data_IF_190359510781
#
_entry.id   IF_190359510781
#
_cell.length_a   1.000
_cell.length_b   1.000
_cell.length_c   1.000
_cell.angle_alpha   90.00
_cell.angle_beta   90.00
_cell.angle_gamma   90.00
#
_symmetry.space_group_name_H-M   'P 1'
#
loop_
_entity.id
_entity.type
_entity.pdbx_description
1 polymer ?
#
# COMPACT_ATOMS: atom_id res chain seq x y z
N UNK A 1 -16.65 -5.72 -2.32
CA UNK A 1 -15.42 -4.89 -1.33
C UNK A 1 -15.01 -3.11 -1.66
N UNK A 2 -15.45 -2.25 -0.70
CA UNK A 2 -15.90 -1.13 -0.64
C UNK A 2 -13.78 -0.75 -0.28
N UNK A 3 -13.63 1.22 -0.85
CA UNK A 3 -12.66 1.64 -0.58
C UNK A 3 -12.62 1.91 1.27
N UNK A 4 -11.47 2.54 1.37
CA UNK A 4 -11.47 2.54 3.49
C UNK A 4 -12.21 3.81 3.58
N UNK A 5 -12.24 4.87 2.46
CA UNK A 5 -12.58 5.90 2.97
C UNK A 5 -14.75 5.62 3.03
N UNK A 6 -15.25 4.88 2.43
CA UNK A 6 -16.56 4.40 2.62
C UNK A 6 -16.93 3.81 4.09
N UNK A 7 -16.00 3.46 5.18
CA UNK A 7 -15.93 3.71 6.37
C UNK A 7 -16.63 4.66 6.63
N UNK A 8 -16.82 5.90 6.43
CA UNK A 8 -16.88 7.02 7.55
C UNK A 8 -18.13 7.36 6.98
N UNK A 9 -19.05 6.87 5.72
CA UNK A 9 -20.42 6.92 5.99
C UNK A 9 -20.84 5.74 6.62
N UNK A 10 -20.22 4.61 6.57
CA UNK A 10 -20.90 3.90 7.45
C UNK A 10 -20.81 3.80 9.09
N UNK A 11 -19.65 4.54 9.62
CA UNK A 11 -19.48 5.12 10.86
C UNK A 11 -20.83 6.15 11.08
N UNK A 12 -20.80 7.40 9.86
CA UNK A 12 -21.76 7.86 10.50
C UNK A 12 -23.56 7.16 10.48
N UNK A 13 -23.61 6.71 9.83
CA UNK A 13 -24.77 5.54 9.89
C UNK A 13 -25.19 4.94 11.41
N UNK A 14 -23.73 4.36 11.98
CA UNK A 14 -23.50 3.82 13.26
C UNK A 14 -23.60 4.83 14.33
N UNK A 15 -22.77 5.82 13.88
CA UNK A 15 -23.62 7.05 15.06
C UNK A 15 -24.78 7.59 15.37
N UNK A 16 -25.75 7.26 14.04
CA UNK A 16 -27.05 7.75 13.92
C UNK A 16 -28.31 6.89 14.28
N UNK A 17 -27.61 5.62 14.78
CA UNK A 17 -28.55 4.54 15.64
C UNK A 17 -28.50 3.32 14.64
N UNK A 18 -27.48 3.20 13.73
CA UNK A 18 -27.82 1.84 12.89
C UNK A 18 -27.09 0.22 13.63
N UNK A 19 -27.25 -0.51 12.94
CA UNK A 19 -26.42 -1.43 13.45
C UNK A 19 -25.54 -1.55 13.37
N UNK A 20 -24.12 -2.71 13.48
CA UNK A 20 -23.06 -3.22 13.29
C UNK A 20 -23.43 -4.30 12.25
N UNK A 21 -22.58 -4.45 10.96
CA UNK A 21 -23.05 -5.55 10.55
C UNK A 21 -22.12 -6.71 11.21
N UNK A 22 -22.28 -8.04 11.13
CA UNK A 22 -21.67 -9.17 11.50
C UNK A 22 -20.46 -9.64 11.22
N UNK A 23 -20.14 -9.14 10.24
CA UNK A 23 -18.64 -9.37 9.68
C UNK A 23 -18.15 -7.94 8.86
N UNK A 24 -16.84 -8.07 9.23
CA UNK A 24 -15.84 -6.94 8.31
C UNK A 24 -14.50 -7.81 8.09
N UNK A 25 -14.35 -7.58 6.72
CA UNK A 25 -13.19 -8.13 6.21
C UNK A 25 -12.34 -7.02 6.10
N UNK A 26 -11.07 -6.90 6.34
CA UNK A 26 -9.95 -5.56 6.47
C UNK A 26 -8.60 -6.78 4.89
N UNK A 27 -8.35 -6.27 4.03
CA UNK A 27 -7.72 -6.55 3.37
C UNK A 27 -6.82 -5.42 2.55
N UNK A 28 -5.76 -5.52 2.99
CA UNK A 28 -4.09 -4.65 2.36
C UNK A 28 -2.88 -4.35 2.70
N UNK A 29 -2.42 -3.53 2.65
CA UNK A 29 -0.85 -3.85 2.72
C UNK A 29 -0.27 -2.27 3.06
N UNK A 30 -1.24 -1.71 3.91
CA UNK A 30 -0.60 -0.38 4.48
C UNK A 30 -1.25 -0.24 6.19
N UNK A 31 -0.14 -0.39 6.51
CA UNK A 31 -0.10 -0.90 7.88
C UNK A 31 -0.75 -0.07 8.80
N UNK A 32 -0.44 1.30 8.72
CA UNK A 32 -1.57 2.51 9.48
C UNK A 32 -2.39 2.61 8.99
N UNK A 33 -3.00 2.55 8.03
CA UNK A 33 -4.14 3.20 7.81
C UNK A 33 -5.14 1.94 8.11
N UNK A 34 -4.41 0.60 7.88
CA UNK A 34 -5.67 -0.67 8.06
C UNK A 34 -5.48 -0.91 9.89
N UNK A 35 -4.68 -0.17 10.44
CA UNK A 35 -4.85 -0.36 11.86
C UNK A 35 -5.38 0.83 12.45
N UNK A 36 -5.34 2.44 11.72
CA UNK A 36 -6.80 3.11 12.22
C UNK A 36 -8.19 2.97 12.02
N UNK A 37 -8.06 2.42 10.88
CA UNK A 37 -9.65 1.71 10.51
C UNK A 37 -9.87 0.87 11.13
N UNK A 38 -9.47 -0.19 11.95
CA UNK A 38 -9.67 -1.45 12.59
C UNK A 38 -9.64 -0.46 14.41
N UNK A 39 -8.92 0.29 14.24
CA UNK A 39 -9.01 0.93 15.98
C UNK A 39 -10.47 1.61 15.97
N UNK A 40 -10.97 2.22 14.89
CA UNK A 40 -11.64 2.91 14.47
C UNK A 40 -13.06 2.48 14.98
N UNK A 41 -13.13 1.13 14.21
CA UNK A 41 -14.18 0.72 14.11
C UNK A 41 -14.63 -0.14 15.49
N UNK A 42 -13.29 -0.82 16.09
CA UNK A 42 -13.48 -1.15 17.20
C UNK A 42 -14.03 -0.31 17.75
N UNK A 43 -13.75 0.61 18.40
CA UNK A 43 -14.16 1.87 19.33
C UNK A 43 -15.26 2.31 18.79
N UNK A 44 -16.19 1.96 17.96
CA UNK A 44 -17.14 2.08 17.44
C UNK A 44 -18.22 1.47 18.48
N UNK A 45 -17.66 -0.31 18.43
CA UNK A 45 -18.35 -1.54 18.75
C UNK A 45 -18.22 -0.97 19.88
N UNK A 46 -16.72 -0.62 21.17
CA UNK A 46 -17.29 -0.75 21.96
C UNK A 46 -18.04 0.21 22.75
N UNK A 47 -18.97 1.29 22.29
CA UNK A 47 -19.52 2.30 22.64
C UNK A 47 -21.14 1.18 22.59
N UNK A 48 -20.86 0.32 21.50
CA UNK A 48 -22.42 -0.27 21.38
C UNK A 48 -22.31 -1.41 21.98
N UNK A 49 -21.33 -1.73 22.62
CA UNK A 49 -21.36 -2.83 23.93
C UNK A 49 -20.42 -4.03 23.65
N UNK A 50 -19.69 -4.53 22.46
CA UNK A 50 -18.61 -5.14 22.22
C UNK A 50 -17.78 -5.31 23.33
N UNK A 51 -17.93 -5.68 24.14
CA UNK A 51 -16.93 -5.12 25.08
C UNK A 51 -15.80 -6.51 25.01
N UNK A 52 -16.39 -7.70 24.99
CA UNK A 52 -15.75 -8.94 25.10
C UNK A 52 -14.58 -9.08 23.96
N UNK A 53 -13.10 -9.21 23.74
CA UNK A 53 -12.70 -9.19 22.61
C UNK A 53 -11.62 -10.68 22.22
N UNK A 54 -12.13 -11.02 21.38
CA UNK A 54 -10.84 -12.52 21.34
C UNK A 54 -10.15 -12.52 19.88
N UNK A 55 -8.43 -12.78 19.66
CA UNK A 55 -7.74 -12.43 19.04
C UNK A 55 -7.53 -14.09 18.19
N UNK A 56 -7.65 -14.19 17.35
CA UNK A 56 -7.68 -15.96 16.63
C UNK A 56 -6.83 -15.72 15.62
N UNK A 57 -5.31 -15.70 15.45
CA UNK A 57 -4.42 -15.88 14.47
C UNK A 57 -4.30 -17.18 13.71
N UNK A 58 -4.25 -17.13 12.23
CA UNK A 58 -4.49 -18.70 11.39
C UNK A 58 -2.48 -18.79 11.45
N UNK A 59 -2.55 -20.00 11.96
CA UNK A 59 -1.28 -20.56 12.01
C UNK A 59 -1.28 -22.13 11.51
N UNK A 60 0.10 -22.73 10.81
CA UNK A 60 0.04 -23.93 10.26
C UNK A 60 -0.57 -24.73 11.10
N UNK A 61 -1.65 -25.52 10.65
CA UNK A 61 -2.45 -26.40 11.45
C UNK A 61 -3.53 -26.25 12.44
N UNK A 62 -4.20 -24.60 11.88
CA UNK A 62 -5.10 -24.09 12.35
C UNK A 62 -6.50 -24.91 12.39
N UNK A 63 -6.98 -25.05 13.25
CA UNK A 63 -8.35 -25.59 13.50
C UNK A 63 -9.26 -24.53 13.25
N UNK A 64 -10.11 -24.77 12.25
CA UNK A 64 -11.49 -24.08 11.41
C UNK A 64 -12.84 -24.24 12.22
N UNK A 65 -12.48 -25.06 12.94
CA UNK A 65 -13.64 -25.20 13.99
C UNK A 65 -13.79 -24.78 15.26
N UNK A 66 -12.80 -24.19 15.30
CA UNK A 66 -12.54 -22.64 16.71
C UNK A 66 -13.29 -21.74 16.12
N UNK A 67 -13.07 -21.63 14.84
CA UNK A 67 -14.04 -20.26 14.41
C UNK A 67 -15.65 -20.12 14.20
N UNK A 68 -16.24 -21.59 13.87
CA UNK A 68 -17.58 -21.70 14.25
C UNK A 68 -18.17 -21.78 15.43
N UNK A 69 -16.82 -22.23 16.33
CA UNK A 69 -17.55 -22.15 17.97
C UNK A 69 -17.44 -21.08 18.62
N UNK A 70 -16.16 -19.86 18.53
CA UNK A 70 -16.36 -18.75 18.56
C UNK A 70 -17.67 -17.66 18.36
N UNK A 71 -18.38 -17.81 17.23
CA UNK A 71 -19.67 -17.38 17.22
C UNK A 71 -21.13 -18.04 17.88
N UNK A 72 -20.81 -19.27 18.80
CA UNK A 72 -21.94 -19.97 19.45
C UNK A 72 -21.21 -19.90 20.85
N UNK A 73 -20.56 -19.38 21.30
CA UNK A 73 -19.95 -19.20 22.98
C UNK A 73 -20.81 -18.18 23.24
N UNK A 74 -21.49 -18.09 23.82
CA UNK A 74 -22.53 -16.85 24.96
C UNK A 74 -21.45 -16.39 26.11
N UNK A 75 -21.12 -15.05 25.85
CA UNK A 75 -21.00 -14.51 27.11
C UNK A 75 -21.18 -14.92 28.12
N UNK A 76 -20.89 -15.39 29.44
CA UNK A 76 -20.88 -15.53 30.50
C UNK A 76 -21.87 -14.38 31.46
N UNK A 77 -21.19 -13.02 30.41
CA UNK A 77 -21.65 -11.95 31.49
C UNK A 77 -23.12 -11.08 30.62
N UNK A 78 -23.33 -11.93 29.28
CA UNK A 78 -24.36 -10.93 28.30
C UNK A 78 -23.36 -10.00 27.46
N UNK A 79 -22.09 -10.26 27.61
CA UNK A 79 -21.75 -8.42 27.25
C UNK A 79 -21.29 -9.07 25.40
N UNK A 80 -21.93 -8.24 24.56
CA UNK A 80 -21.49 -8.24 22.90
C UNK A 80 -20.19 -8.30 22.43
N UNK A 81 -19.77 -9.48 21.72
CA UNK A 81 -18.32 -10.03 21.60
C UNK A 81 -17.70 -9.34 20.05
N UNK A 82 -16.38 -9.12 19.74
CA UNK A 82 -16.13 -8.37 18.86
C UNK A 82 -14.55 -9.86 18.89
N UNK A 83 -14.62 -10.85 17.28
CA UNK A 83 -13.79 -11.60 17.41
C UNK A 83 -13.16 -11.31 16.11
N UNK A 84 -11.64 -11.10 16.32
CA UNK A 84 -10.66 -11.11 15.41
C UNK A 84 -9.82 -12.01 14.50
N UNK A 85 -9.92 -12.38 13.25
CA UNK A 85 -9.41 -13.24 12.67
C UNK A 85 -7.98 -13.17 11.87
N UNK A 86 -7.39 -13.11 11.90
CA UNK A 86 -5.99 -12.76 11.00
C UNK A 86 -5.72 -13.90 10.17
N UNK A 87 -5.62 -13.76 9.32
CA UNK A 87 -4.85 -14.70 8.08
C UNK A 87 -3.65 -13.99 7.22
N UNK A 88 -2.62 -14.16 8.24
CA UNK A 88 -1.40 -13.60 7.51
C UNK A 88 -1.06 -13.76 5.78
N UNK A 89 -1.53 -14.86 5.66
CA UNK A 89 -1.03 -15.10 4.33
C UNK A 89 -1.84 -14.61 3.25
N UNK A 90 -2.99 -14.58 3.67
CA UNK A 90 -4.32 -14.28 2.67
C UNK A 90 -4.74 -15.69 1.78
N UNK A 91 -4.08 -16.90 2.38
CA UNK A 91 -4.74 -17.94 1.89
C UNK A 91 -4.88 -19.20 3.06
N UNK A 92 -6.21 -19.06 3.59
CA UNK A 92 -6.78 -20.40 4.17
C UNK A 92 -6.79 -21.26 3.46
N UNK A 93 -6.06 -21.98 2.75
CA UNK A 93 -5.80 -23.03 2.07
C UNK A 93 -7.01 -23.46 2.04
N UNK A 94 -7.34 -25.31 1.41
CA UNK A 94 -8.33 -25.70 1.37
C UNK A 94 -9.40 -26.09 2.15
N UNK A 95 -9.36 -26.87 3.44
CA UNK A 95 -10.14 -26.72 4.39
C UNK A 95 -10.69 -25.54 4.93
N UNK A 96 -10.13 -24.13 5.09
CA UNK A 96 -10.06 -23.25 5.43
C UNK A 96 -10.77 -22.29 4.55
N UNK A 97 -10.63 -22.60 3.58
CA UNK A 97 -11.71 -22.02 2.18
C UNK A 97 -12.96 -22.69 2.22
N UNK A 98 -13.40 -23.85 2.89
CA UNK A 98 -14.68 -24.68 3.06
C UNK A 98 -15.07 -23.85 4.33
N UNK A 99 -14.22 -24.32 5.44
CA UNK A 99 -14.36 -23.68 6.60
C UNK A 99 -15.46 -22.10 6.39
N UNK A 100 -14.84 -21.04 5.40
CA UNK A 100 -14.73 -19.45 5.91
C UNK A 100 -16.21 -19.57 4.90
N UNK A 101 -17.08 -20.67 3.73
CA UNK A 101 -18.02 -20.59 3.09
C UNK A 101 -18.68 -20.88 4.34
N UNK A 102 -18.82 -22.17 4.74
CA UNK A 102 -19.83 -22.42 6.26
C UNK A 102 -19.95 -21.70 7.08
N UNK A 103 -19.04 -20.62 7.43
CA UNK A 103 -18.83 -19.61 8.08
C UNK A 103 -19.85 -18.36 7.82
N UNK A 104 -19.67 -18.00 6.27
CA UNK A 104 -20.55 -17.31 5.97
C UNK A 104 -22.06 -18.09 5.65
N UNK A 105 -22.06 -18.70 5.48
CA UNK A 105 -23.83 -19.19 5.33
C UNK A 105 -24.11 -19.36 7.10
N UNK A 106 -23.72 -19.56 8.36
CA UNK A 106 -24.17 -19.32 9.32
C UNK A 106 -24.58 -18.07 9.75
N UNK A 107 -23.29 -16.83 9.38
CA UNK A 107 -24.09 -15.79 9.56
C UNK A 107 -25.08 -15.39 9.05
N UNK A 108 -25.00 -15.34 8.10
CA UNK A 108 -26.49 -15.31 6.77
C UNK A 108 -27.74 -15.85 7.55
N UNK A 109 -27.64 -17.14 8.23
CA UNK A 109 -28.64 -17.91 8.36
C UNK A 109 -29.17 -17.54 10.41
N UNK A 110 -28.04 -16.46 10.45
CA UNK A 110 -27.96 -16.09 12.27
C UNK A 110 -28.64 -14.51 12.05
N UNK A 111 -29.15 -13.87 10.88
CA UNK A 111 -29.22 -12.58 11.13
C UNK A 111 -30.41 -12.01 10.35
N UNK A 112 -31.55 -13.10 10.94
CA UNK A 112 -32.51 -11.90 10.29
C UNK A 112 -33.78 -11.48 11.66
N UNK A 113 -33.01 -11.27 13.17
CA UNK A 113 -33.19 -10.62 13.61
C UNK A 113 -33.27 -9.04 13.83
N UNK A 114 -34.20 -8.27 14.30
CA UNK A 114 -33.90 -6.68 14.20
C UNK A 114 -32.88 -5.83 15.46
N UNK A 115 -32.60 -6.71 16.38
CA UNK A 115 -31.66 -6.34 17.20
C UNK A 115 -30.44 -6.22 16.84
N UNK A 116 -29.88 -6.62 15.68
CA UNK A 116 -28.15 -6.41 15.17
C UNK A 116 -27.53 -7.88 15.78
N UNK A 117 -26.48 -7.80 15.55
CA UNK A 117 -25.26 -8.79 16.22
C UNK A 117 -25.34 -9.29 17.49
N UNK A 118 -24.90 -10.11 18.23
CA UNK A 118 -24.48 -10.11 19.92
C UNK A 118 -22.91 -10.46 19.53
N UNK A 119 -22.55 -11.04 18.27
CA UNK A 119 -20.89 -11.22 17.93
C UNK A 119 -20.62 -10.69 16.34
N UNK A 120 -19.63 -9.61 16.41
CA UNK A 120 -18.94 -9.00 15.17
C UNK A 120 -17.87 -9.21 14.91
N UNK A 121 -17.88 -10.59 14.19
CA UNK A 121 -16.36 -11.01 13.26
C UNK A 121 -15.52 -9.83 12.34
N UNK A 122 -14.07 -9.67 12.69
CA UNK A 122 -13.30 -8.70 12.11
C UNK A 122 -12.30 -10.02 11.35
N UNK A 123 -12.42 -9.88 10.00
CA UNK A 123 -10.71 -10.83 9.29
C UNK A 123 -10.23 -9.78 8.97
N UNK A 124 -9.01 -10.31 9.16
CA UNK A 124 -7.81 -9.48 8.66
C UNK A 124 -6.95 -10.16 7.56
N UNK A 125 -6.65 -9.32 6.46
CA UNK A 125 -6.21 -10.31 5.79
C UNK A 125 -4.91 -9.17 4.85
N UNK A 126 -3.79 -10.05 4.22
CA UNK A 126 -2.67 -8.91 3.26
C UNK A 126 -3.84 -8.17 1.93
N UNK A 127 -3.07 -7.72 1.20
CA UNK A 127 -3.36 -7.36 -0.17
C UNK A 127 -3.74 -8.82 -0.64
N UNK A 128 -5.14 -8.47 -0.87
CA UNK A 128 -5.49 -9.87 -1.93
C UNK A 128 -4.86 -9.29 -3.42
N UNK A 129 -4.75 -10.51 -4.34
CA UNK A 129 -4.66 -11.36 -5.44
C UNK A 129 -6.12 -10.81 -6.49
N UNK A 130 -6.48 -10.61 -7.72
CA UNK A 130 -7.27 -10.65 -8.33
C UNK A 130 -7.94 -11.77 -8.30
N UNK A 131 -7.23 -13.30 -8.25
CA UNK A 131 -7.73 -14.51 -8.30
C UNK A 131 -8.27 -14.48 -6.82
N UNK A 132 -7.85 -14.14 -5.96
CA UNK A 132 -8.16 -14.41 -4.66
C UNK A 132 -9.82 -14.08 -4.39
N UNK A 133 -9.19 -12.55 -4.69
CA UNK A 133 -10.74 -11.64 -4.59
C UNK A 133 -12.32 -12.66 -5.79
N UNK A 134 -12.03 -13.15 -6.62
CA UNK A 134 -12.92 -14.08 -7.09
C UNK A 134 -13.27 -15.13 -6.47
N UNK A 135 -12.33 -16.01 -5.59
CA UNK A 135 -12.28 -17.35 -4.83
C UNK A 135 -14.02 -17.34 -4.60
N UNK A 136 -14.28 -18.61 -4.78
CA UNK A 136 -15.54 -18.66 -3.83
C UNK A 136 -15.92 -18.39 -2.18
N UNK A 137 -14.76 -18.16 -1.37
CA UNK A 137 -14.55 -18.29 -0.02
C UNK A 137 -14.71 -16.82 0.12
N UNK A 138 -14.13 -16.08 -0.39
CA UNK A 138 -14.16 -14.94 0.00
C UNK A 138 -15.12 -13.89 -0.47
N UNK A 139 -15.86 -14.48 -1.98
CA UNK A 139 -16.82 -13.75 -2.29
C UNK A 139 -18.04 -14.25 -1.60
N UNK A 140 -18.22 -15.82 -0.43
CA UNK A 140 -19.47 -15.91 0.16
C UNK A 140 -19.01 -15.24 1.39
N UNK A 141 -17.97 -14.50 1.98
CA UNK A 141 -18.10 -13.35 2.91
C UNK A 141 -18.48 -11.98 2.63
N UNK A 142 -17.75 -11.76 1.48
CA UNK A 142 -17.47 -10.42 0.89
C UNK A 142 -19.94 -10.35 0.85
N UNK A 143 -20.40 -10.92 0.39
CA UNK A 143 -21.80 -11.59 0.38
C UNK A 143 -22.29 -11.15 1.82
N UNK A 144 -22.07 -11.79 3.00
CA UNK A 144 -22.51 -11.45 4.31
C UNK A 144 -22.19 -10.51 5.42
N UNK A 145 -20.96 -9.79 4.57
CA UNK A 145 -20.23 -8.80 5.31
C UNK A 145 -20.04 -7.28 4.82
N UNK A 146 -19.14 -6.64 5.04
CA UNK A 146 -18.74 -5.47 4.43
C UNK A 146 -16.74 -5.57 4.26
N UNK A 147 -16.37 -6.41 3.01
CA UNK A 147 -14.74 -6.20 2.87
C UNK A 147 -14.56 -4.55 2.39
N UNK A 148 -13.46 -4.06 2.76
CA UNK A 148 -12.92 -3.20 2.90
C UNK A 148 -11.04 -3.20 2.31
N UNK A 149 -11.39 -2.28 1.49
CA UNK A 149 -10.16 -2.29 0.87
C UNK A 149 -9.09 -1.10 1.56
N UNK A 150 -7.86 -1.43 1.90
CA UNK A 150 -6.94 -0.55 2.40
C UNK A 150 -5.81 -0.66 1.30
N UNK A 151 -5.96 0.43 0.71
CA UNK A 151 -4.69 0.51 -0.18
C UNK A 151 -3.14 1.33 0.31
N UNK A 152 -2.13 1.04 -0.43
CA UNK A 152 -0.91 1.98 -0.25
C UNK A 152 -1.58 3.34 -0.73
N UNK A 153 -1.17 4.36 -0.24
CA UNK A 153 -0.86 5.83 -0.49
C UNK A 153 0.28 6.08 -1.31
N UNK A 154 -0.66 6.31 -2.87
CA UNK A 154 0.64 6.87 -3.69
C UNK A 154 0.80 8.43 -2.86
N UNK A 155 3.20 8.55 -3.78
CA UNK A 155 3.23 9.84 -3.56
C UNK A 155 2.88 11.04 -3.87
N UNK A 156 1.80 10.89 -4.84
CA UNK A 156 1.12 12.04 -5.45
C UNK A 156 0.08 13.05 -4.46
N UNK A 157 0.12 11.93 -3.48
CA UNK A 157 -1.50 11.94 -2.44
C UNK A 157 -1.12 12.02 -1.11
N UNK A 158 0.55 11.60 -0.99
CA UNK A 158 1.00 11.85 0.42
C UNK A 158 0.86 13.82 1.03
N UNK A 159 1.76 14.27 -0.03
CA UNK A 159 1.12 15.82 0.77
C UNK A 159 -0.45 16.47 1.20
N UNK A 160 -1.19 15.83 0.10
CA UNK A 160 -2.65 16.15 0.84
C UNK A 160 -2.65 15.30 2.05
N UNK A 161 -2.39 13.84 2.49
CA UNK A 161 -2.11 13.31 3.53
C UNK A 161 -1.67 14.05 5.06
N UNK A 162 -0.41 14.87 4.36
CA UNK A 162 0.17 14.96 5.65
C UNK A 162 -0.21 16.39 6.01
N UNK A 163 -0.63 17.53 5.31
CA UNK A 163 -1.69 18.69 5.22
C UNK A 163 -3.48 18.33 6.16
N UNK A 164 -3.46 17.21 5.54
CA UNK A 164 -4.94 16.52 6.75
C UNK A 164 -4.74 15.97 7.72
N UNK A 165 -3.32 15.50 8.18
CA UNK A 165 -2.76 15.07 9.58
C UNK A 165 -2.26 16.40 10.52
N UNK A 166 -1.38 17.31 9.59
CA UNK A 166 -1.63 18.28 10.14
C UNK A 166 -2.73 19.32 11.15
N UNK A 167 -3.95 19.35 9.92
CA UNK A 167 -4.95 19.82 10.52
C UNK A 167 -5.73 19.32 11.72
N UNK A 168 -5.78 18.47 11.85
CA UNK A 168 -6.33 17.78 12.89
C UNK A 168 -5.48 17.56 14.50
N UNK A 169 -4.62 18.20 14.38
CA UNK A 169 -3.28 18.52 15.75
C UNK A 169 -3.45 19.97 15.50
N UNK A 170 -4.60 20.55 15.07
CA UNK A 170 -4.46 22.46 15.00
C UNK A 170 -3.37 22.88 14.06
N UNK A 171 -2.80 22.27 13.79
CA UNK A 171 -1.24 22.85 12.46
C UNK A 171 -1.47 22.90 11.41
N UNK A 172 -0.96 24.31 10.45
CA UNK A 172 -0.93 24.20 8.79
C UNK A 172 0.01 24.88 8.21
N UNK A 173 0.56 24.18 7.22
CA UNK A 173 1.57 25.02 6.63
C UNK A 173 1.15 26.04 5.76
N UNK A 174 2.29 27.23 5.86
CA UNK A 174 2.11 28.56 4.59
C UNK A 174 0.99 28.13 3.62
N UNK A 175 0.03 29.28 3.14
CA UNK A 175 -0.19 29.30 2.13
C UNK A 175 0.35 29.79 0.96
N UNK A 176 0.10 28.55 -0.53
CA UNK A 176 0.80 29.38 -1.79
C UNK A 176 2.03 28.35 -1.60
N UNK A 177 3.32 28.78 -2.49
CA UNK A 177 4.27 27.94 -3.03
C UNK A 177 5.22 26.92 -1.52
N UNK A 178 5.59 28.07 -0.78
CA UNK A 178 6.08 27.77 0.47
C UNK A 178 5.64 26.82 0.71
N UNK A 179 4.29 26.36 1.41
CA UNK A 179 3.84 25.92 2.10
C UNK A 179 3.49 24.49 1.24
N UNK A 180 3.46 24.51 0.23
CA UNK A 180 3.39 23.41 -0.87
C UNK A 180 4.86 22.95 -1.15
N UNK A 181 5.95 23.33 -1.00
CA UNK A 181 7.06 23.34 -0.98
C UNK A 181 7.67 22.42 0.19
N UNK A 182 6.81 23.10 1.72
CA UNK A 182 7.41 22.30 2.90
C UNK A 182 6.51 20.81 2.69
N UNK A 183 5.46 20.62 2.25
CA UNK A 183 4.64 19.16 2.52
C UNK A 183 5.53 18.65 0.96
N UNK A 184 5.70 18.65 0.19
CA UNK A 184 6.76 18.52 -0.83
C UNK A 184 8.31 17.24 -0.12
N UNK A 185 8.25 18.57 0.80
CA UNK A 185 9.82 18.26 1.50
C UNK A 185 9.42 16.86 2.49
N UNK A 186 8.43 16.78 3.29
CA UNK A 186 7.89 15.65 4.16
C UNK A 186 7.54 14.76 3.21
N UNK A 187 6.78 14.56 2.34
CA UNK A 187 6.50 13.49 1.42
C UNK A 187 7.62 13.22 1.04
N UNK A 188 9.06 13.27 0.59
CA UNK A 188 10.13 12.95 0.16
C UNK A 188 10.80 12.38 1.40
N UNK A 189 10.65 13.38 2.78
CA UNK A 189 11.26 12.23 3.73
C UNK A 189 10.76 11.18 4.38
N UNK A 190 9.41 10.99 3.70
CA UNK A 190 8.71 9.95 4.52
C UNK A 190 7.89 9.22 3.50
N UNK A 191 8.24 9.01 2.16
CA UNK A 191 7.70 8.18 1.51
C UNK A 191 8.00 6.56 1.24
N UNK A 192 7.14 5.87 1.13
CA UNK A 192 6.81 4.33 1.70
C UNK A 192 6.63 4.09 2.71
N UNK A 193 6.70 4.90 4.17
CA UNK A 193 6.82 4.86 5.60
C UNK A 193 5.57 5.77 6.09
N UNK A 194 4.36 5.42 6.21
CA UNK A 194 3.17 5.99 6.60
C UNK A 194 2.99 6.11 8.14
N UNK A 195 3.24 5.16 8.80
CA UNK A 195 4.34 4.97 10.37
C UNK A 195 4.96 6.08 11.12
N UNK A 196 6.30 5.87 10.28
CA UNK A 196 6.83 7.14 10.53
C UNK A 196 6.43 8.30 9.87
N UNK A 197 5.32 8.52 8.64
CA UNK A 197 5.26 9.98 8.47
C UNK A 197 4.32 10.31 9.76
N UNK A 198 3.32 9.38 10.50
CA UNK A 198 2.55 9.87 11.29
C UNK A 198 3.14 10.24 12.41
N UNK A 199 3.95 9.79 12.92
CA UNK A 199 4.97 10.14 13.62
C UNK A 199 5.81 11.24 13.89
N UNK A 200 6.57 11.92 12.99
CA UNK A 200 7.05 13.06 12.20
C UNK A 200 5.85 14.24 12.49
N UNK A 201 5.13 14.02 12.22
CA UNK A 201 3.81 14.87 12.29
C UNK A 201 3.21 14.86 13.27
N UNK A 202 2.80 13.93 14.11
CA UNK A 202 2.70 14.08 16.29
C UNK A 202 4.30 14.76 16.85
N UNK A 203 5.47 14.62 15.97
CA UNK A 203 6.70 15.10 16.52
C UNK A 203 6.78 16.83 16.50
N UNK A 204 6.08 17.54 15.24
CA UNK A 204 5.90 18.14 15.39
C UNK A 204 4.78 19.49 16.23
N UNK A 205 3.70 18.23 16.49
CA UNK A 205 2.46 18.67 16.83
C UNK A 205 3.57 18.87 18.92
N UNK A 206 4.42 18.64 19.08
CA UNK A 206 5.01 18.69 20.15
C UNK A 206 5.87 19.95 19.97
N UNK A 207 6.30 19.87 19.18
CA UNK A 207 7.49 20.51 19.27
C UNK A 207 7.01 21.99 19.18
N UNK A 208 5.97 22.30 18.48
CA UNK A 208 5.83 24.16 18.22
C UNK A 208 4.19 23.74 17.67
N UNK A 209 3.22 25.14 19.05
CA UNK A 209 2.24 25.20 19.36
C UNK A 209 1.47 25.26 17.80
N UNK A 210 -0.01 25.03 18.14
CA UNK A 210 -1.13 25.07 17.18
C UNK A 210 -1.10 26.47 15.96
N UNK A 211 -1.22 26.65 14.43
CA UNK A 211 -1.00 27.56 14.11
C UNK A 211 0.10 27.10 13.00
N UNK A 212 0.07 28.09 12.15
CA UNK A 212 1.29 28.14 11.21
C UNK A 212 2.63 27.55 11.41
N UNK A 213 2.99 26.28 10.55
CA UNK A 213 4.33 25.69 10.60
C UNK A 213 5.40 26.43 9.17
N UNK A 214 6.35 26.91 9.62
CA UNK A 214 7.27 27.69 9.15
C UNK A 214 8.59 26.41 7.97
N UNK A 215 8.39 26.68 6.61
CA UNK A 215 9.73 25.51 5.76
C UNK A 215 10.56 25.25 6.58
N UNK A 216 11.28 26.37 7.98
CA UNK A 216 12.56 26.10 7.97
C UNK A 216 12.19 25.11 9.87
N UNK A 217 11.18 25.67 10.25
CA UNK A 217 10.72 24.99 11.35
C UNK A 217 10.11 23.38 10.88
N UNK A 218 9.89 22.77 10.04
CA UNK A 218 9.58 21.89 9.48
C UNK A 218 11.11 20.80 8.97
N UNK A 219 11.71 21.80 7.98
CA UNK A 219 13.00 21.27 7.52
C UNK A 219 14.12 21.07 8.43
N UNK A 220 13.80 21.66 9.82
CA UNK A 220 15.11 21.05 11.21
C UNK A 220 14.32 19.74 11.58
N UNK A 221 13.49 19.54 11.50
CA UNK A 221 12.46 18.86 12.34
C UNK A 221 12.50 17.46 11.90
N UNK A 222 11.90 17.31 10.55
CA UNK A 222 11.65 15.59 9.77
C UNK A 222 12.87 15.53 9.94
N UNK A 223 13.14 13.71 10.06
CA UNK A 223 14.06 13.09 9.70
C UNK A 223 13.42 12.40 8.53
N UNK A 224 14.52 11.97 7.85
CA UNK A 224 14.84 11.33 6.71
C UNK A 224 14.88 9.91 6.92
N UNK A 225 13.27 9.11 6.89
CA UNK A 225 12.65 8.20 7.39
C UNK A 225 11.93 7.48 6.01
N UNK A 226 12.36 7.85 5.02
CA UNK A 226 11.50 6.83 3.60
C UNK A 226 12.42 5.83 3.46
N UNK A 227 11.54 4.74 3.12
CA UNK A 227 11.69 3.54 2.54
C UNK A 227 11.35 3.15 1.24
N UNK A 228 12.16 2.96 0.40
CA UNK A 228 11.52 2.48 -0.49
C UNK A 228 11.46 1.28 -1.30
N UNK A 229 10.86 0.65 -2.24
CA UNK A 229 10.66 -0.51 -2.65
C UNK A 229 11.74 -0.19 -4.59
N UNK A 230 11.84 -1.43 -5.26
CA UNK A 230 12.62 -2.03 -6.46
C UNK A 230 11.25 -1.46 -7.23
N UNK A 231 10.10 -1.83 -7.30
CA UNK A 231 9.33 -1.77 -8.44
C UNK A 231 8.68 -0.39 -8.44
N UNK A 232 8.79 0.80 -7.47
CA UNK A 232 8.20 2.39 -7.30
C UNK A 232 9.45 3.03 -7.83
N UNK A 233 11.07 2.61 -7.42
CA UNK A 233 12.34 2.67 -8.33
C UNK A 233 12.05 2.89 -9.95
N UNK A 234 11.45 2.08 -10.36
CA UNK A 234 11.24 1.59 -12.20
C UNK A 234 10.19 2.92 -12.48
N UNK A 235 9.49 3.28 -11.92
CA UNK A 235 8.26 4.47 -12.04
C UNK A 235 8.95 5.61 -11.65
N UNK A 236 9.92 5.69 -10.87
CA UNK A 236 10.91 7.01 -10.60
C UNK A 236 11.31 7.28 -12.50
N UNK A 237 12.21 5.83 -12.84
CA UNK A 237 12.99 6.05 -14.14
C UNK A 237 11.68 6.43 -15.63
N UNK A 238 10.83 5.32 -14.76
CA UNK A 238 9.95 5.42 -16.10
C UNK A 238 9.23 7.37 -16.31
N UNK A 239 9.26 7.84 -15.32
CA UNK A 239 9.16 9.10 -14.71
C UNK A 239 9.57 10.14 -15.57
N UNK A 240 11.03 10.01 -15.26
CA UNK A 240 12.46 10.81 -15.63
C UNK A 240 12.66 11.49 -14.72
N UNK A 241 12.13 11.27 -13.50
CA UNK A 241 12.14 11.63 -11.60
C UNK A 241 13.67 11.51 -11.42
N UNK A 242 14.48 12.66 -12.17
CA UNK A 242 15.75 12.18 -11.49
C UNK A 242 16.07 12.02 -10.23
N UNK A 243 15.38 13.48 -9.38
CA UNK A 243 15.72 13.79 -7.70
C UNK A 243 15.27 12.76 -6.94
N UNK A 244 13.99 12.56 -7.22
CA UNK A 244 13.32 10.99 -6.83
C UNK A 244 13.97 9.50 -6.93
N UNK A 245 14.73 9.22 -8.24
CA UNK A 245 15.34 8.15 -8.57
C UNK A 245 16.72 8.36 -7.65
N UNK A 246 17.60 8.86 -7.72
CA UNK A 246 18.46 9.48 -7.12
C UNK A 246 18.43 8.92 -5.41
N UNK A 247 17.31 10.06 -4.64
CA UNK A 247 16.57 9.68 -3.49
C UNK A 247 16.81 8.14 -3.02
N UNK A 248 15.69 7.57 -4.23
CA UNK A 248 15.62 6.17 -3.88
C UNK A 248 16.99 5.13 -3.74
N UNK A 249 17.65 4.96 -4.77
CA UNK A 249 18.89 4.75 -4.66
C UNK A 249 19.92 4.63 -3.82
N UNK A 250 20.12 5.70 -3.08
CA UNK A 250 20.35 6.12 -1.84
C UNK A 250 19.80 5.65 -0.52
N UNK A 251 18.37 5.74 -0.84
CA UNK A 251 18.02 4.90 0.44
C UNK A 251 18.00 2.95 0.45
N UNK A 252 17.73 2.65 -0.55
CA UNK A 252 17.69 1.57 -1.12
C UNK A 252 19.28 0.77 -0.86
N UNK A 253 20.47 1.69 -1.06
CA UNK A 253 21.59 1.62 -0.74
C UNK A 253 22.10 1.24 0.79
N UNK A 254 21.14 2.49 1.12
CA UNK A 254 21.64 2.50 2.34
C UNK A 254 20.71 1.26 3.43
N UNK A 255 19.50 0.76 3.05
CA UNK A 255 19.18 -0.19 3.74
C UNK A 255 19.43 -1.81 3.25
N UNK A 256 20.46 -1.67 2.30
CA UNK A 256 21.10 -2.90 2.00
C UNK A 256 20.77 -3.76 1.06
N UNK A 257 20.03 -3.27 0.50
CA UNK A 257 18.88 -4.26 -0.81
C UNK A 257 20.09 -4.33 -2.08
N UNK A 258 19.58 -6.03 -2.12
CA UNK A 258 20.51 -6.44 -3.12
C UNK A 258 20.58 -6.26 -4.16
N UNK A 259 21.89 -5.84 -5.02
CA UNK A 259 21.73 -5.16 -6.01
C UNK A 259 21.49 -5.83 -7.52
N UNK A 260 21.41 -7.12 -7.33
CA UNK A 260 21.29 -8.12 -7.98
C UNK A 260 19.43 -8.14 -8.37
N UNK A 261 18.61 -7.59 -7.13
CA UNK A 261 17.27 -7.50 -7.39
C UNK A 261 16.81 -5.87 -8.72
N UNK A 262 17.64 -5.43 -8.10
CA UNK A 262 17.13 -3.98 -8.57
C UNK A 262 17.58 -4.08 -9.99
N UNK A 263 19.19 -4.32 -10.57
CA UNK A 263 19.69 -4.56 -12.04
C UNK A 263 18.21 -5.55 -12.43
N UNK A 264 17.73 -6.67 -11.83
CA UNK A 264 16.53 -7.34 -12.75
C UNK A 264 15.59 -6.82 -13.02
N UNK A 265 15.27 -5.86 -12.02
CA UNK A 265 13.53 -4.96 -12.05
C UNK A 265 14.05 -3.88 -13.31
N UNK A 266 15.04 -3.35 -13.11
CA UNK A 266 15.39 -2.21 -13.75
C UNK A 266 15.56 -2.91 -15.48
N UNK A 267 16.32 -3.77 -15.82
CA UNK A 267 16.35 -4.78 -16.68
C UNK A 267 15.18 -5.23 -17.46
N UNK A 268 14.21 -5.98 -16.73
CA UNK A 268 13.30 -6.10 -16.97
C UNK A 268 12.38 -4.50 -17.69
N UNK A 269 12.21 -3.46 -16.99
CA UNK A 269 11.71 -2.16 -17.20
C UNK A 269 12.10 -1.53 -19.07
N UNK A 270 13.69 -2.02 -18.98
CA UNK A 270 13.58 -1.17 -19.73
C UNK A 270 13.93 -2.25 -21.00
N UNK A 271 13.57 -3.39 -20.74
CA UNK A 271 13.49 -4.39 -22.20
C UNK A 271 11.77 -4.15 -22.73
N UNK A 272 10.75 -4.08 -21.62
CA UNK A 272 9.14 -3.45 -21.72
C UNK A 272 9.38 -2.30 -22.58
N UNK A 273 10.07 -0.97 -22.15
CA UNK A 273 10.45 0.06 -22.18
C UNK A 273 10.65 -0.28 -24.23
N UNK A 274 11.67 -0.57 -24.30
CA UNK A 274 12.24 -0.86 -25.82
C UNK A 274 11.50 -1.43 -26.89
N UNK A 275 10.69 -2.93 -26.30
CA UNK A 275 9.39 -3.32 -26.48
C UNK A 275 8.65 -2.53 -27.16
N UNK A 276 8.28 -1.34 -26.47
CA UNK A 276 7.22 -0.26 -26.70
C UNK A 276 7.44 0.76 -27.59
N UNK A 277 8.57 0.88 -27.60
CA UNK A 277 9.27 2.22 -28.06
C UNK A 277 9.59 1.56 -29.59
N UNK A 278 9.63 0.35 -29.90
CA UNK A 278 9.93 0.01 -31.42
C UNK A 278 8.75 -0.09 -31.88
N UNK A 279 7.75 -0.20 -31.05
CA UNK A 279 6.42 -1.07 -31.98
C UNK A 279 5.94 0.46 -31.91
N UNK A 280 5.60 1.68 -31.19
CA UNK A 280 5.81 2.77 -31.10
C UNK A 280 6.28 3.71 -32.72
N UNK A 281 7.59 3.30 -32.74
CA UNK A 281 7.96 3.73 -34.19
C UNK A 281 7.64 2.75 -35.22
N UNK A 282 7.05 1.91 -35.57
CA UNK A 282 6.35 1.27 -36.24
C UNK A 282 5.11 1.83 -36.37
N UNK A 283 4.54 2.21 -35.68
CA UNK A 283 3.46 2.73 -35.73
C UNK A 283 2.01 1.75 -35.92
N UNK A 284 2.91 0.56 -34.53
CA UNK A 284 1.79 -0.38 -34.01
C UNK A 284 0.98 0.33 -32.55
N UNK A 285 -0.19 -0.65 -32.25
CA UNK A 285 -1.14 -0.02 -31.14
C UNK A 285 -0.12 -0.29 -29.82
N UNK A 286 0.78 0.86 -29.46
CA UNK A 286 0.90 0.53 -28.07
C UNK A 286 0.01 0.61 -26.81
N UNK A 287 -0.59 0.89 -27.05
CA UNK A 287 -2.03 0.34 -25.95
C UNK A 287 -2.55 -1.13 -26.20
N UNK A 288 -2.77 -1.72 -27.14
CA UNK A 288 -2.58 -3.42 -27.38
C UNK A 288 -1.31 -3.89 -26.62
N UNK A 289 -0.29 -3.40 -26.90
CA UNK A 289 0.91 -4.48 -26.28
C UNK A 289 1.22 -3.95 -24.66
N UNK A 290 0.76 -2.99 -24.13
CA UNK A 290 0.26 -2.89 -23.01
C UNK A 290 -0.20 -3.76 -22.14
N UNK A 291 -1.79 -3.94 -22.76
CA UNK A 291 -2.53 -4.65 -22.76
C UNK A 291 -2.30 -6.35 -22.32
N UNK A 292 -1.43 -6.94 -23.32
CA UNK A 292 -0.34 -8.37 -23.90
C UNK A 292 0.47 -8.40 -22.89
N UNK A 293 1.04 -7.32 -22.23
CA UNK A 293 2.34 -7.46 -21.67
C UNK A 293 1.72 -7.10 -19.78
N UNK A 294 0.36 -6.80 -19.72
CA UNK A 294 -0.15 -6.76 -18.32
C UNK A 294 0.23 -5.75 -17.62
N UNK A 295 0.36 -4.56 -18.45
CA UNK A 295 0.52 -3.09 -17.92
C UNK A 295 -0.44 -2.62 -17.35
N UNK A 296 -1.21 -2.86 -15.48
CA UNK A 296 -2.05 -1.93 -15.20
C UNK A 296 -1.24 -0.96 -14.05
N UNK A 297 -2.09 -0.11 -13.94
CA UNK A 297 -2.34 0.79 -12.87
C UNK A 297 -0.92 2.29 -13.03
N UNK A 298 -0.30 2.98 -12.51
CA UNK A 298 0.38 4.13 -12.71
C UNK A 298 1.45 3.97 -13.60
N UNK A 299 1.75 2.75 -14.16
CA UNK A 299 2.50 2.61 -15.55
C UNK A 299 1.85 2.57 -16.47
N UNK A 300 0.38 2.61 -16.65
CA UNK A 300 -0.03 2.89 -18.25
C UNK A 300 -0.13 4.23 -18.45
N UNK A 301 -0.20 5.41 -17.54
CA UNK A 301 0.18 6.74 -17.77
C UNK A 301 1.90 7.24 -17.86
N UNK A 302 2.43 6.26 -17.40
CA UNK A 302 3.99 6.21 -17.28
C UNK A 302 4.90 6.03 -18.68
N UNK A 303 4.60 4.80 -18.71
CA UNK A 303 4.96 4.43 -20.56
C UNK A 303 4.45 5.29 -21.99
N UNK A 304 3.30 6.02 -21.96
CA UNK A 304 3.17 6.62 -22.88
C UNK A 304 4.15 8.05 -23.17
N UNK A 305 4.35 8.64 -21.68
CA UNK A 305 5.36 9.62 -21.92
C UNK A 305 6.87 9.66 -22.12
N UNK A 306 7.24 7.95 -20.84
CA UNK A 306 8.51 7.47 -21.39
C UNK A 306 8.98 7.37 -22.61
N UNK A 307 7.93 6.95 -23.92
CA UNK A 307 8.26 6.29 -25.55
C UNK A 307 8.03 7.44 -25.75
N UNK A 308 7.58 8.35 -26.17
CA UNK A 308 7.94 10.43 -26.22
C UNK A 308 9.25 10.90 -25.91
N UNK A 309 9.76 10.74 -24.78
CA UNK A 309 10.73 11.59 -23.90
C UNK A 309 11.85 10.87 -24.78
N UNK A 310 11.95 9.20 -24.52
CA UNK A 310 13.45 8.97 -24.72
C UNK A 310 13.54 8.21 -26.05
N UNK A 311 15.07 8.86 -26.64
CA UNK A 311 15.52 8.59 -27.67
C UNK A 311 16.21 6.92 -27.77
N UNK A 312 15.26 6.28 -29.02
CA UNK A 312 16.02 5.29 -29.19
C UNK A 312 17.73 4.64 -29.31
N UNK A 313 18.38 5.50 -29.44
CA UNK A 313 19.86 5.75 -29.16
C UNK A 313 20.01 5.57 -27.85
N UNK A 314 19.58 6.44 -27.05
CA UNK A 314 20.11 6.60 -25.54
C UNK A 314 19.05 5.48 -24.91
N UNK A 315 17.88 4.92 -25.34
CA UNK A 315 17.32 3.47 -24.69
C UNK A 315 18.59 2.15 -25.10
N UNK A 316 19.23 2.34 -26.17
CA UNK A 316 19.85 1.15 -26.42
C UNK A 316 21.36 1.29 -25.66
N UNK A 317 21.78 2.15 -25.66
CA UNK A 317 22.88 2.88 -24.34
C UNK A 317 22.59 2.60 -22.80
N UNK A 318 21.18 2.69 -22.47
CA UNK A 318 20.72 2.60 -21.35
C UNK A 318 20.94 0.62 -21.33
N UNK A 319 20.22 -0.09 -22.26
CA UNK A 319 20.77 -1.67 -22.16
C UNK A 319 21.90 -2.16 -22.04
N UNK A 320 22.90 -1.35 -22.20
CA UNK A 320 24.23 -2.04 -23.04
C UNK A 320 24.69 -1.63 -21.51
N UNK A 321 24.76 -0.21 -20.69
CA UNK A 321 24.87 0.04 -19.56
C UNK A 321 24.28 -0.99 -18.28
N UNK A 322 22.95 -1.37 -18.68
CA UNK A 322 22.48 -2.62 -17.50
C UNK A 322 23.13 -3.91 -17.85
N UNK A 323 23.39 -4.27 -18.77
CA UNK A 323 24.13 -5.19 -19.14
C UNK A 323 25.70 -5.58 -18.70
N UNK A 324 26.50 -4.29 -18.71
CA UNK A 324 27.54 -4.14 -17.80
C UNK A 324 27.49 -4.35 -16.40
N UNK A 325 26.89 -3.42 -15.75
CA UNK A 325 26.52 -3.39 -14.34
C UNK A 325 26.24 -5.18 -14.00
N UNK A 326 25.14 -5.49 -14.55
CA UNK A 326 25.22 -6.88 -14.32
C UNK A 326 26.26 -8.12 -14.25
N UNK A 327 27.41 -7.49 -15.47
CA UNK A 327 28.67 -8.03 -15.36
C UNK A 327 29.38 -7.93 -13.76
N UNK A 328 29.06 -6.33 -14.20
CA UNK A 328 30.09 -5.99 -12.87
C UNK A 328 29.51 -6.55 -11.75
N UNK A 329 28.33 -6.73 -11.58
CA UNK A 329 27.56 -7.28 -10.23
C UNK A 329 28.07 -8.21 -9.94
N UNK A 330 27.90 -10.16 -10.48
CA UNK A 330 29.38 -10.92 -11.13
C UNK A 330 30.83 -11.03 -11.47
N UNK A 331 31.23 -9.80 -10.67
CA UNK A 331 32.60 -9.61 -10.89
C UNK A 331 33.58 -9.54 -12.03
N UNK A 332 32.89 -9.57 -13.11
CA UNK A 332 33.14 -9.32 -14.16
C UNK A 332 33.73 -7.80 -14.94
N UNK A 333 35.09 -7.49 -15.33
CA UNK A 333 35.39 -6.27 -15.62
C UNK A 333 34.44 -5.72 -17.08
N UNK A 334 33.77 -4.28 -16.70
CA UNK A 334 33.44 -3.07 -17.17
C UNK A 334 34.10 -1.89 -17.08
N UNK A 335 35.25 -2.01 -18.41
CA UNK A 335 35.87 -1.26 -18.38
C UNK A 335 35.13 0.72 -18.52
N UNK A 336 34.34 0.64 -18.97
CA UNK A 336 33.30 1.88 -19.64
C UNK A 336 32.26 2.55 -18.33
N UNK A 337 32.69 1.43 -17.18
CA UNK A 337 31.44 2.08 -16.43
C UNK A 337 32.18 2.73 -15.11
N UNK A 338 31.18 3.26 -13.94
CA UNK A 338 31.92 3.51 -12.52
C UNK A 338 32.12 2.24 -12.29
N UNK A 339 33.15 2.75 -11.22
CA UNK A 339 33.64 1.42 -10.32
C UNK A 339 32.56 0.67 -9.12
N UNK A 340 31.76 2.46 -8.49
CA UNK A 340 30.20 1.47 -7.44
C UNK A 340 29.40 1.20 -8.84
N UNK A 341 28.56 0.32 -8.77
CA UNK A 341 27.47 0.23 -9.66
C UNK A 341 25.96 1.23 -9.36
N UNK A 342 26.24 1.47 -8.02
CA UNK A 342 25.38 2.21 -8.22
C UNK A 342 25.09 3.80 -8.56
N UNK A 343 26.68 4.01 -8.76
CA UNK A 343 26.87 5.52 -10.13
C UNK A 343 26.30 5.37 -11.27
N UNK A 344 26.17 3.57 -11.53
CA UNK A 344 26.47 3.08 -12.89
C UNK A 344 24.45 2.96 -12.83
N UNK A 345 23.56 2.96 -11.98
CA UNK A 345 22.59 2.68 -12.24
C UNK A 345 22.01 4.20 -12.66
N UNK A 346 22.74 5.39 -11.89
CA UNK A 346 22.07 6.60 -12.21
C UNK A 346 22.88 7.29 -13.43
N UNK A 347 23.84 6.79 -13.41
CA UNK A 347 24.00 6.85 -15.33
C UNK A 347 23.08 6.39 -15.87
N UNK A 348 22.36 5.54 -15.68
CA UNK A 348 21.24 4.65 -16.40
C UNK A 348 20.12 5.53 -16.53
N UNK A 349 19.62 6.06 -15.12
CA UNK A 349 18.73 7.10 -15.39
C UNK A 349 18.66 8.09 -16.04
N UNK A 350 19.83 8.77 -16.04
CA UNK A 350 20.49 10.05 -16.95
C UNK A 350 20.13 9.80 -18.27
N UNK A 351 19.91 8.62 -19.00
CA UNK A 351 20.00 8.12 -20.07
C UNK A 351 18.62 8.15 -20.86
N UNK A 352 17.77 8.25 -19.49
CA UNK A 352 16.14 7.89 -20.10
C UNK A 352 15.46 9.68 -19.75
N UNK A 353 16.33 10.15 -19.72
CA UNK A 353 15.70 11.57 -19.34
C UNK A 353 15.51 12.30 -20.74
#
# INVERSE_FOLDING_TARGET
MVKVDALQAHFKSLSSGGAMLPLYIFSGDEPLLMMEAMDQLRSTAKKLGFTDRDVIVQERGFDWGSLMNAGQTMSLFGDKRWVELRIPTGKPGRDGADALKQFAAQIASQHDGADGPDTVFCIVLPRLDGKTKTSAWFSALDDVGMAIQVDTLDRSHLPQWLAGRLKKQGQEVEVGPEGQRALEFIADQVEGNLIAAHQEILKLGLLYPTGKLTEEQIRSSILKVARYNVFELTEAMLAGDLPRLNRMLDGLKGEGEPLVLILWSVTEELRLLSKLKAASDAGESVQQLMRANRIWGNKERLYPAAIRRVQAPKLRRAMQVAAGLDRQSKGLHAAELPADPWDGLRLLGNLLR
#
